data_IF_074147707934
#
_entry.id   IF_074147707934
#
_cell.length_a   1.000
_cell.length_b   1.000
_cell.length_c   1.000
_cell.angle_alpha   90.00
_cell.angle_beta   90.00
_cell.angle_gamma   90.00
#
_symmetry.space_group_name_H-M   'P 1'
#
loop_
_entity.id
_entity.type
_entity.pdbx_description
1 polymer ?
#
# COMPACT_ATOMS: atom_id res chain seq x y z
N UNK A 1 0.46 -1.45 -11.87
CA UNK A 1 1.27 -1.68 -10.76
C UNK A 1 2.08 -2.96 -11.48
N UNK A 2 3.12 -3.26 -11.17
CA UNK A 2 3.95 -4.74 -10.90
C UNK A 2 4.57 -4.52 -9.82
N UNK A 3 5.56 -6.15 -9.65
CA UNK A 3 6.42 -6.14 -8.74
C UNK A 3 7.81 -5.85 -9.67
N UNK A 4 8.45 -5.05 -8.38
CA UNK A 4 9.65 -5.04 -9.09
C UNK A 4 10.88 -6.04 -7.72
N UNK A 5 11.84 -6.18 -8.10
CA UNK A 5 12.30 -7.15 -6.97
C UNK A 5 13.67 -6.09 -6.52
N UNK A 6 14.12 -6.18 -5.04
CA UNK A 6 15.35 -5.25 -5.13
C UNK A 6 16.17 -6.35 -4.32
N UNK A 7 17.30 -5.93 -4.04
CA UNK A 7 18.85 -6.28 -3.93
C UNK A 7 18.94 -6.67 -2.25
N UNK A 8 18.21 -6.43 -1.63
CA UNK A 8 18.06 -6.21 0.02
C UNK A 8 16.40 -5.64 0.30
N UNK A 9 16.29 -6.65 1.62
CA UNK A 9 14.86 -6.11 2.18
C UNK A 9 15.11 -4.90 2.33
N UNK A 10 14.12 -3.88 2.47
CA UNK A 10 14.07 -2.73 2.48
C UNK A 10 13.83 -2.28 4.02
N UNK A 11 14.16 -1.32 4.31
CA UNK A 11 13.52 -0.97 5.89
C UNK A 11 12.59 -0.13 5.48
N UNK A 12 12.08 -0.38 5.66
CA UNK A 12 10.21 0.31 5.01
C UNK A 12 9.92 1.12 6.80
N UNK A 13 9.65 2.37 6.74
CA UNK A 13 9.05 3.39 7.51
C UNK A 13 7.46 2.82 7.81
N UNK A 14 6.98 3.20 8.80
CA UNK A 14 5.18 2.55 9.07
C UNK A 14 5.22 3.45 10.16
N UNK A 15 3.93 4.39 10.25
CA UNK A 15 3.41 5.62 10.60
C UNK A 15 2.03 5.57 10.71
N UNK A 16 1.25 5.55 11.41
CA UNK A 16 -0.08 5.52 11.63
C UNK A 16 -0.30 6.88 12.66
N UNK A 17 -1.63 7.10 12.21
CA UNK A 17 -1.94 8.71 12.85
C UNK A 17 -3.32 8.66 12.67
N UNK A 18 -4.26 9.26 14.03
CA UNK A 18 -5.90 9.73 13.68
C UNK A 18 -6.17 10.34 12.17
N UNK A 19 -5.75 11.60 12.17
CA UNK A 19 -5.87 11.75 10.58
C UNK A 19 -5.47 11.57 9.25
N UNK A 20 -4.27 10.81 9.22
CA UNK A 20 -3.90 9.97 8.18
C UNK A 20 -3.18 8.56 8.68
N UNK A 21 -4.28 8.09 8.69
CA UNK A 21 -4.67 6.57 8.98
C UNK A 21 -3.41 5.76 8.51
N UNK A 22 -2.52 5.53 7.57
CA UNK A 22 -1.19 4.73 7.65
C UNK A 22 -0.50 5.97 6.36
N UNK A 23 1.04 6.40 6.92
CA UNK A 23 1.93 6.76 6.02
C UNK A 23 2.91 5.41 5.99
N UNK A 24 3.49 4.79 4.40
CA UNK A 24 4.49 4.27 4.62
C UNK A 24 5.74 4.28 4.11
N UNK A 25 6.85 4.46 4.30
CA UNK A 25 7.68 5.26 3.53
C UNK A 25 8.93 4.13 2.85
N UNK A 26 9.75 4.07 1.91
CA UNK A 26 10.67 3.46 1.54
C UNK A 26 11.73 4.39 1.62
N UNK A 27 12.94 3.35 1.89
CA UNK A 27 14.35 4.43 2.30
C UNK A 27 14.94 5.06 0.92
N UNK A 28 15.49 5.89 1.00
CA UNK A 28 15.80 7.11 0.07
C UNK A 28 14.69 8.03 -0.48
N UNK A 29 13.82 8.17 0.24
CA UNK A 29 12.16 8.57 -0.72
C UNK A 29 12.72 10.32 -0.23
N UNK A 30 13.55 10.88 1.26
CA UNK A 30 14.06 11.54 1.36
C UNK A 30 15.33 12.61 0.27
N UNK A 31 15.61 11.56 -0.57
CA UNK A 31 17.22 12.28 -1.16
C UNK A 31 16.25 12.70 -2.26
N UNK A 32 15.39 12.32 -2.60
CA UNK A 32 14.77 12.66 -4.09
C UNK A 32 14.86 14.06 -4.47
N UNK A 33 15.58 14.99 -5.18
CA UNK A 33 15.79 16.37 -6.04
C UNK A 33 14.65 16.23 -6.84
N UNK A 34 14.39 15.56 -7.56
CA UNK A 34 13.00 15.58 -8.59
C UNK A 34 11.80 15.05 -7.97
N UNK A 35 10.73 15.98 -8.75
CA UNK A 35 9.33 15.81 -8.19
C UNK A 35 9.01 14.05 -8.60
N UNK A 36 8.19 13.20 -7.81
CA UNK A 36 7.83 12.27 -7.39
C UNK A 36 6.75 12.33 -8.50
N UNK A 37 6.12 10.65 -9.06
CA UNK A 37 5.34 10.45 -10.15
C UNK A 37 4.32 10.17 -8.79
N UNK A 38 3.14 10.10 -9.19
CA UNK A 38 1.77 10.27 -8.18
C UNK A 38 1.19 9.40 -8.99
N UNK A 39 0.31 8.54 -7.92
CA UNK A 39 -1.02 7.58 -8.66
C UNK A 39 -1.87 8.02 -7.27
N UNK A 40 -3.52 8.22 -7.59
CA UNK A 40 -4.76 8.46 -6.67
C UNK A 40 -5.30 7.34 -6.93
N UNK A 41 -5.82 6.68 -5.88
CA UNK A 41 -6.94 5.94 -5.53
C UNK A 41 -7.98 6.62 -4.91
N UNK A 42 -9.14 6.70 -4.90
CA UNK A 42 -10.50 6.77 -4.55
C UNK A 42 -11.85 6.41 -4.13
N UNK A 43 -12.02 5.95 -3.60
CA UNK A 43 -13.45 5.10 -3.19
C UNK A 43 -14.44 5.00 -1.91
N UNK A 44 -14.72 4.31 -1.87
CA UNK A 44 -15.06 4.07 -0.24
C UNK A 44 -14.89 4.07 0.83
N UNK A 45 -13.37 3.43 0.65
CA UNK A 45 -12.39 3.37 1.23
C UNK A 45 -11.74 4.48 1.61
N UNK A 46 -11.74 5.90 0.73
CA UNK A 46 -11.35 7.39 1.49
C UNK A 46 -10.56 7.61 0.08
N UNK A 47 -9.35 8.00 0.32
CA UNK A 47 -8.10 8.67 -0.54
C UNK A 47 -6.92 7.88 -0.20
N UNK A 48 -6.13 7.00 -1.00
CA UNK A 48 -4.90 6.80 -0.73
C UNK A 48 -3.85 7.53 -1.88
N UNK A 49 -2.41 7.94 -1.71
CA UNK A 49 -1.41 8.55 -2.73
C UNK A 49 -0.81 7.41 -2.52
N UNK A 50 -0.17 7.40 -3.52
CA UNK A 50 0.80 6.46 -3.97
C UNK A 50 2.09 7.60 -4.75
N UNK A 51 3.46 7.46 -4.36
CA UNK A 51 4.80 8.44 -4.91
C UNK A 51 4.93 7.29 -5.39
N UNK A 52 6.39 7.62 -6.87
CA UNK A 52 7.08 6.66 -7.56
C UNK A 52 8.64 7.35 -7.77
N UNK A 53 9.39 7.27 -7.66
CA UNK A 53 10.88 7.85 -7.93
C UNK A 53 10.78 8.14 -9.69
N UNK A 54 10.87 9.12 -10.00
CA UNK A 54 10.83 9.37 -11.76
C UNK A 54 11.15 8.61 -12.38
N UNK A 55 12.67 8.58 -12.70
CA UNK A 55 13.33 7.23 -12.71
C UNK A 55 13.35 5.90 -12.67
N UNK A 56 13.06 5.55 -11.46
CA UNK A 56 13.34 3.86 -11.23
C UNK A 56 11.57 3.82 -11.38
N UNK A 57 11.16 4.10 -11.42
CA UNK A 57 9.59 4.21 -11.18
C UNK A 57 9.10 3.39 -9.94
N UNK A 58 9.83 2.88 -8.94
CA UNK A 58 9.95 2.77 -7.90
C UNK A 58 8.97 2.82 -6.76
N UNK A 59 7.87 2.65 -6.05
CA UNK A 59 7.37 3.00 -4.72
C UNK A 59 8.20 3.46 -3.88
N UNK A 60 8.09 4.58 -3.37
CA UNK A 60 8.43 5.39 -2.46
C UNK A 60 8.01 5.85 -1.24
N UNK A 61 6.39 5.98 -1.46
CA UNK A 61 5.75 6.68 -0.27
C UNK A 61 4.31 6.34 -0.61
N UNK A 62 3.44 5.84 0.77
CA UNK A 62 1.99 5.66 0.69
C UNK A 62 1.26 6.07 1.52
N UNK A 63 0.45 6.78 1.25
CA UNK A 63 -0.21 8.22 2.23
C UNK A 63 -1.64 7.49 2.40
N UNK A 64 -2.32 6.97 3.24
CA UNK A 64 -3.86 7.08 3.38
C UNK A 64 -4.39 7.66 3.80
N UNK A 65 -4.66 9.00 3.14
CA UNK A 65 -5.14 10.75 3.62
C UNK A 65 -6.20 10.71 4.48
N UNK A 66 -7.15 9.45 4.38
CA UNK A 66 -8.55 9.48 4.72
C UNK A 66 -9.01 8.27 4.66
N UNK A 67 -9.53 7.54 5.97
CA UNK A 67 -10.55 5.86 5.66
C UNK A 67 -11.95 6.26 6.62
N UNK A 68 -12.74 6.91 5.64
CA UNK A 68 -13.98 6.97 5.86
C UNK A 68 -14.85 5.60 6.46
N UNK A 69 -14.62 4.55 5.77
CA UNK A 69 -15.57 3.55 4.81
C UNK A 69 -14.78 1.95 5.03
N UNK A 70 -13.74 2.36 6.15
CA UNK A 70 -13.07 0.74 6.65
C UNK A 70 -13.73 0.38 6.96
N UNK A 71 -13.61 -1.54 6.64
CA UNK A 71 -14.66 -2.04 6.89
C UNK A 71 -13.88 -2.92 7.89
N UNK A 72 -14.34 -3.45 9.22
CA UNK A 72 -13.57 -3.83 10.21
C UNK A 72 -13.80 -5.29 10.46
N UNK A 73 -13.11 -6.21 10.43
CA UNK A 73 -12.86 -7.63 10.53
C UNK A 73 -12.29 -8.27 11.61
N UNK A 74 -13.04 -8.85 12.89
CA UNK A 74 -12.09 -9.10 14.20
C UNK A 74 -11.99 -10.60 13.88
N UNK A 75 -10.93 -10.69 13.26
CA UNK A 75 -9.73 -11.62 13.10
C UNK A 75 -8.32 -11.26 12.71
N UNK A 76 -7.85 -12.26 12.76
CA UNK A 76 -6.11 -11.85 12.10
C UNK A 76 -6.32 -12.42 10.84
N UNK A 77 -5.59 -11.86 10.00
CA UNK A 77 -5.46 -12.14 8.34
C UNK A 77 -3.91 -13.42 8.22
N UNK A 78 -3.21 -13.50 8.73
CA UNK A 78 -1.87 -13.90 8.84
C UNK A 78 -1.71 -14.30 7.17
N UNK A 79 -1.63 -12.96 6.36
CA UNK A 79 -1.50 -14.02 4.85
C UNK A 79 0.21 -14.81 4.61
N UNK A 80 -0.32 -16.30 3.99
CA UNK A 80 0.55 -16.72 3.41
C UNK A 80 1.82 -15.86 2.80
N UNK A 81 2.19 -15.30 2.62
CA UNK A 81 3.60 -14.96 1.59
C UNK A 81 4.77 -15.02 1.61
N UNK A 82 4.88 -15.16 0.38
CA UNK A 82 6.51 -15.37 -0.30
C UNK A 82 7.20 -14.28 0.01
N UNK A 83 8.21 -14.83 0.87
CA UNK A 83 8.98 -13.88 1.33
C UNK A 83 10.18 -13.47 0.95
N UNK A 84 9.64 -12.43 -0.17
CA UNK A 84 10.97 -12.12 -1.27
C UNK A 84 11.25 -10.46 -0.63
N UNK A 85 12.32 -9.79 -1.17
CA UNK A 85 13.05 -8.29 -1.30
C UNK A 85 12.02 -7.67 -2.66
N UNK A 86 10.76 -7.32 -2.47
CA UNK A 86 9.86 -6.40 -3.36
C UNK A 86 9.53 -5.30 -3.18
N UNK A 87 9.22 -4.52 -4.01
CA UNK A 87 8.45 -3.27 -4.27
C UNK A 87 7.52 -3.04 -5.34
N UNK A 88 6.13 -2.11 -4.99
CA UNK A 88 5.47 -1.57 -6.41
C UNK A 88 6.14 -0.72 -7.54
N UNK A 89 5.94 -1.10 -8.72
CA UNK A 89 6.76 -0.36 -9.81
C UNK A 89 5.40 -0.17 -10.70
N UNK A 90 5.59 1.42 -11.03
CA UNK A 90 4.63 2.02 -11.66
C UNK A 90 5.48 1.46 -13.43
N UNK A 91 4.28 0.42 -14.30
CA UNK A 91 4.88 0.10 -15.58
C UNK A 91 4.12 1.11 -16.32
N UNK A 92 5.36 1.50 -17.46
CA UNK A 92 5.01 2.01 -18.76
C UNK A 92 3.59 2.05 -19.25
N UNK A 93 3.52 0.08 -19.21
CA UNK A 93 2.32 0.18 -19.83
C UNK A 93 0.45 0.22 -19.62
N UNK A 94 0.88 1.16 -18.15
CA UNK A 94 -0.08 1.95 -17.35
C UNK A 94 -0.54 3.10 -17.81
N UNK A 95 -0.62 3.23 -19.53
CA UNK A 95 -0.41 4.08 -20.80
C UNK A 95 -1.55 5.17 -20.33
N UNK A 96 -1.27 6.67 -19.36
CA UNK A 96 -2.01 7.45 -18.88
C UNK A 96 -1.53 8.18 -17.88
N UNK A 97 -1.03 9.65 -18.07
CA UNK A 97 -0.92 10.39 -16.86
C UNK A 97 -1.49 10.31 -15.87
N UNK A 98 -1.29 10.66 -14.19
CA UNK A 98 -1.61 10.48 -13.19
C UNK A 98 -3.41 11.03 -13.20
N UNK A 99 -4.09 10.41 -13.08
CA UNK A 99 -5.74 10.94 -12.83
C UNK A 99 -6.69 9.48 -13.34
N UNK A 100 -7.25 9.08 -12.47
CA UNK A 100 -8.37 8.37 -12.72
C UNK A 100 -8.77 6.86 -12.20
N UNK A 101 -9.33 6.89 -10.99
CA UNK A 101 -9.86 6.05 -10.46
C UNK A 101 -10.47 4.93 -10.27
N UNK A 102 -9.15 3.60 -9.70
CA UNK A 102 -9.18 2.83 -9.06
C UNK A 102 -9.94 2.98 -7.81
N UNK A 103 -10.76 1.97 -7.58
CA UNK A 103 -11.85 1.82 -6.26
C UNK A 103 -10.69 1.31 -5.15
N UNK A 104 -10.91 2.06 -4.02
CA UNK A 104 -10.06 1.91 -2.72
C UNK A 104 -11.02 1.55 -2.09
N UNK A 105 -10.89 0.35 -1.43
CA UNK A 105 -11.33 -0.56 0.15
C UNK A 105 -10.32 -0.47 1.02
N UNK A 106 -10.57 -0.67 1.75
CA UNK A 106 -10.20 -0.56 3.13
C UNK A 106 -10.68 -1.56 4.31
N UNK A 107 -9.62 -2.25 4.87
CA UNK A 107 -10.16 -3.50 5.13
C UNK A 107 -9.37 -3.34 6.71
N UNK A 108 -9.79 -3.34 7.99
CA UNK A 108 -9.16 -3.33 8.87
C UNK A 108 -9.06 -4.84 9.57
N UNK A 109 -8.02 -5.79 9.59
CA UNK A 109 -8.31 -6.74 10.35
C UNK A 109 -7.33 -6.46 11.88
N UNK A 110 -7.21 -7.78 12.84
CA UNK A 110 -6.88 -7.38 14.37
C UNK A 110 -5.03 -7.03 14.01
N UNK A 111 -4.39 -7.81 13.09
CA UNK A 111 -2.90 -7.71 12.58
C UNK A 111 -2.37 -7.13 11.38
N UNK A 112 -3.45 -6.88 10.70
CA UNK A 112 -3.21 -5.81 9.14
C UNK A 112 -4.15 -5.09 8.56
N UNK A 113 -3.58 -3.75 7.83
CA UNK A 113 -5.06 -2.84 6.95
C UNK A 113 -4.01 -3.39 5.74
N UNK A 114 -5.43 -3.59 4.92
CA UNK A 114 -5.43 -4.19 3.62
C UNK A 114 -5.50 -3.17 3.00
N UNK A 115 -5.21 -2.40 1.81
CA UNK A 115 -5.36 -1.49 0.88
C UNK A 115 -5.72 -1.95 0.07
N UNK A 116 -6.76 -2.37 -0.84
CA UNK A 116 -7.29 -2.96 -2.26
C UNK A 116 -7.46 -1.92 -3.17
N UNK A 117 -6.46 -1.88 -4.44
CA UNK A 117 -6.66 -0.79 -5.11
C UNK A 117 -7.50 -1.14 -6.34
N UNK A 118 -7.83 -2.35 -6.50
CA UNK A 118 -9.27 -3.00 -7.82
C UNK A 118 -9.89 -3.88 -6.55
N UNK A 119 -10.74 -4.42 -7.53
CA UNK A 119 -12.07 -5.02 -6.63
C UNK A 119 -12.18 -6.28 -7.02
N UNK A 120 -10.83 -6.80 -7.31
CA UNK A 120 -10.87 -8.76 -7.12
C UNK A 120 -9.92 -8.84 -5.88
N UNK A 121 -9.81 -9.65 -5.22
CA UNK A 121 -9.21 -10.50 -4.14
C UNK A 121 -7.83 -10.70 -4.33
N UNK A 122 -6.71 -10.13 -4.04
CA UNK A 122 -5.02 -10.78 -3.88
C UNK A 122 -5.48 -12.49 -4.26
N UNK A 123 -4.80 -13.21 -4.89
CA UNK A 123 -4.71 -14.48 -5.18
C UNK A 123 -3.31 -15.08 -4.85
N UNK A 124 -2.29 -14.10 -4.13
CA UNK A 124 -1.26 -14.52 -3.78
C UNK A 124 -0.61 -13.42 -2.83
N UNK A 125 0.25 -13.52 -2.09
CA UNK A 125 0.73 -12.46 -1.15
C UNK A 125 2.50 -12.47 -1.49
N UNK A 126 3.32 -11.48 -1.69
CA UNK A 126 4.60 -11.20 -1.74
C UNK A 126 4.92 -9.91 -0.90
N UNK A 127 6.58 -10.28 -0.19
CA UNK A 127 7.00 -8.90 0.66
C UNK A 127 7.12 -9.99 1.77
N UNK A 128 8.06 -8.71 2.15
CA UNK A 128 8.29 -8.95 3.64
C UNK A 128 7.97 -7.69 4.64
N UNK A 129 7.64 -7.44 5.90
CA UNK A 129 7.50 -7.43 7.22
C UNK A 129 7.83 -5.58 7.10
N UNK A 130 7.00 -4.84 7.19
CA UNK A 130 5.95 -4.97 7.46
C UNK A 130 4.86 -4.54 6.41
N UNK A 131 5.45 -4.91 4.92
CA UNK A 131 4.44 -4.47 4.08
C UNK A 131 4.19 -5.78 3.37
N UNK A 132 3.19 -6.73 2.81
CA UNK A 132 2.80 -7.26 1.46
C UNK A 132 1.95 -6.63 0.75
N UNK A 133 2.27 -7.18 -0.54
CA UNK A 133 1.71 -6.93 -2.07
C UNK A 133 0.71 -7.90 -2.31
N UNK A 134 -0.07 -7.61 -2.34
CA UNK A 134 -1.44 -8.89 -2.80
C UNK A 134 -1.28 -8.75 -4.57
N UNK A 135 -1.23 -9.60 -5.56
CA UNK A 135 -1.20 -9.96 -6.69
C UNK A 135 -2.74 -10.92 -7.08
N UNK A 136 -2.92 -9.76 -8.70
CA UNK A 136 -4.24 -10.36 -9.26
C UNK A 136 -3.65 -11.55 -10.41
N UNK A 137 -4.61 -12.00 -10.78
CA UNK A 137 -4.29 -12.92 -12.30
C UNK A 137 -3.42 -12.53 -12.94
N UNK A 138 -3.30 -11.50 -13.79
CA UNK A 138 -1.56 -11.07 -14.74
C UNK A 138 -0.48 -11.05 -14.02
N UNK A 139 -0.39 -11.48 -12.40
CA UNK A 139 0.83 -10.65 -11.16
C UNK A 139 0.59 -9.59 -11.15
N UNK A 140 -0.09 -8.47 -11.46
CA UNK A 140 -0.16 -6.80 -10.93
C UNK A 140 -0.58 -6.76 -9.72
N UNK A 141 0.03 -5.73 -8.98
CA UNK A 141 0.03 -5.23 -7.60
C UNK A 141 -1.38 -4.82 -7.64
N UNK A 142 -2.52 -5.37 -6.76
CA UNK A 142 -4.09 -5.09 -6.93
C UNK A 142 -4.35 -4.25 -5.30
N UNK A 143 -3.39 -5.11 -4.27
CA UNK A 143 -3.81 -4.92 -3.03
C UNK A 143 -2.48 -4.35 -1.96
N UNK A 144 -2.35 -3.69 -1.11
CA UNK A 144 -0.92 -3.77 -0.17
C UNK A 144 -1.49 -4.15 0.78
N UNK A 145 -1.05 -5.06 1.86
CA UNK A 145 -1.43 -5.18 3.60
C UNK A 145 -0.02 -4.63 4.32
N UNK A 146 -0.80 -4.21 4.64
CA UNK A 146 0.37 -3.54 6.55
C UNK A 146 -0.30 -3.74 7.57
N UNK A 147 1.78 -4.46 7.93
CA UNK A 147 1.30 -4.66 9.01
C UNK A 147 1.05 -3.53 10.89
N UNK A 148 0.43 -4.04 11.78
CA UNK A 148 0.16 -3.05 12.59
C UNK A 148 0.01 -3.54 14.05
N UNK A 149 0.39 -2.77 15.24
CA UNK A 149 0.34 -3.38 16.35
C UNK A 149 -1.29 -2.76 16.66
N UNK A 150 -1.63 -3.32 18.37
CA UNK A 150 -3.27 -2.90 18.44
C UNK A 150 -3.35 -1.50 18.76
N UNK A 151 -2.28 -1.00 19.61
CA UNK A 151 -1.87 0.08 20.19
C UNK A 151 -2.45 1.57 18.76
N UNK A 152 -1.96 1.19 17.39
CA UNK A 152 -1.66 2.00 16.24
C UNK A 152 -3.02 1.42 15.62
N UNK A 153 -3.54 0.13 15.55
CA UNK A 153 -4.87 0.19 15.37
C UNK A 153 -6.18 0.60 15.92
N UNK A 154 -5.63 0.38 17.50
CA UNK A 154 -7.18 1.63 17.79
C UNK A 154 -7.16 3.08 18.11
N UNK A 155 -6.31 3.37 17.76
CA UNK A 155 -5.77 4.95 17.09
C UNK A 155 -6.64 5.46 16.05
N UNK A 156 -6.11 4.44 14.87
CA UNK A 156 -6.59 4.67 13.36
C UNK A 156 -8.48 4.47 13.76
N UNK A 157 -8.98 3.13 14.56
CA UNK A 157 -10.22 2.89 14.38
C UNK A 157 -11.49 3.76 15.62
N UNK A 158 -10.63 4.54 15.97
CA UNK A 158 -11.10 5.46 16.95
C UNK A 158 -11.78 6.43 16.47
N UNK A 159 -10.62 7.07 15.32
CA UNK A 159 -10.76 8.27 15.03
C UNK A 159 -11.78 8.44 14.11
N UNK A 160 -12.30 7.54 13.45
CA UNK A 160 -13.47 7.01 11.99
C UNK A 160 -14.21 6.24 12.98
#
# INVERSE_FOLDING_TARGET
>A
MELCQLDHPPLIETVFDEYVPVTITWPDYHKLLDIPLYVRYEGAGGLLEMKFHPDSSRLIEVVLVNAPGVRREHRCLYPAATHVAVTACLSARSGGLPGLFGKLEVTAFDDYMVLAVESAPPLSWVGTAPVLFGLGESRQVVALCVQWEPSARDLVLMAG
#
